data_IF_431919815712
#
_entry.id   IF_431919815712
#
_cell.length_a   1.000
_cell.length_b   1.000
_cell.length_c   1.000
_cell.angle_alpha   90.00
_cell.angle_beta   90.00
_cell.angle_gamma   90.00
#
_symmetry.space_group_name_H-M   'P 1'
#
loop_
_entity.id
_entity.type
_entity.pdbx_description
1 polymer ?
#
# COMPACT_ATOMS: atom_id res chain seq x y z
N UNK A 1 21.18 2.89 13.92
CA UNK A 1 21.83 4.22 13.02
C UNK A 1 20.61 4.00 11.96
N UNK A 2 19.88 5.24 12.01
CA UNK A 2 18.70 5.22 11.03
C UNK A 2 18.59 6.85 10.78
N UNK A 3 18.16 7.25 9.57
CA UNK A 3 17.76 8.45 8.88
C UNK A 3 17.84 9.67 9.46
N UNK A 4 16.88 9.09 11.00
CA UNK A 4 16.60 10.15 11.72
C UNK A 4 17.97 10.97 12.40
N UNK A 5 18.68 9.83 12.62
CA UNK A 5 20.03 10.03 13.63
C UNK A 5 21.17 10.46 12.44
N UNK A 6 21.48 10.78 11.65
CA UNK A 6 22.28 10.73 10.86
C UNK A 6 22.00 12.16 9.78
N UNK A 7 20.37 12.59 9.80
CA UNK A 7 20.24 13.77 8.69
C UNK A 7 20.81 15.17 9.54
N UNK A 8 21.19 15.13 10.69
CA UNK A 8 21.75 16.57 11.09
C UNK A 8 23.21 16.73 11.08
N UNK A 9 23.70 17.51 10.39
CA UNK A 9 24.99 17.94 9.83
C UNK A 9 25.42 17.10 8.58
N UNK A 10 24.31 16.64 8.00
CA UNK A 10 24.70 15.81 6.57
C UNK A 10 24.33 16.91 5.36
N UNK A 11 25.13 16.29 4.57
CA UNK A 11 24.68 16.92 3.31
C UNK A 11 23.51 16.97 2.55
N UNK A 12 22.12 16.23 3.34
CA UNK A 12 21.22 15.59 3.06
C UNK A 12 20.54 16.90 3.89
N UNK A 13 20.84 17.77 4.85
CA UNK A 13 20.02 18.52 5.62
C UNK A 13 19.16 19.54 4.81
N UNK A 14 17.84 19.70 4.87
CA UNK A 14 17.04 20.52 4.20
C UNK A 14 16.96 20.21 2.86
N UNK A 15 17.27 19.01 2.55
CA UNK A 15 16.77 18.16 0.93
C UNK A 15 15.02 18.06 0.66
N UNK A 16 15.06 17.29 2.77
CA UNK A 16 13.49 16.68 2.37
C UNK A 16 12.47 17.58 2.96
N UNK A 17 11.27 17.38 1.95
CA UNK A 17 9.99 18.79 2.22
C UNK A 17 9.92 19.23 3.42
N UNK A 18 10.03 20.21 3.66
CA UNK A 18 9.79 20.79 5.33
C UNK A 18 8.39 20.03 6.14
N UNK A 19 7.18 20.18 5.15
CA UNK A 19 6.12 19.54 5.32
C UNK A 19 6.41 18.26 5.92
N UNK A 20 7.36 17.31 5.59
CA UNK A 20 6.90 16.37 5.47
C UNK A 20 7.59 15.45 7.30
N UNK A 21 6.92 14.90 7.95
CA UNK A 21 7.30 14.51 9.26
C UNK A 21 8.14 13.06 9.16
N UNK A 22 9.34 13.31 8.95
CA UNK A 22 10.17 11.97 8.21
C UNK A 22 9.97 10.60 10.01
N UNK A 23 9.43 11.36 11.35
CA UNK A 23 9.89 10.63 12.29
C UNK A 23 8.32 9.70 12.40
N UNK A 24 7.33 10.40 11.77
CA UNK A 24 6.15 9.71 11.30
C UNK A 24 6.11 8.47 10.21
N UNK A 25 7.00 9.06 9.35
CA UNK A 25 7.29 8.05 8.07
C UNK A 25 7.73 6.83 8.48
N UNK A 26 9.39 6.98 9.14
CA UNK A 26 9.99 5.69 10.08
C UNK A 26 9.17 4.71 10.65
N UNK A 27 8.29 5.91 11.79
CA UNK A 27 7.27 4.60 12.16
C UNK A 27 6.41 4.29 11.63
N UNK A 28 6.05 4.73 10.38
CA UNK A 28 5.15 3.82 9.55
C UNK A 28 5.85 2.29 8.84
N UNK A 29 7.15 2.76 8.41
CA UNK A 29 8.08 1.73 7.90
C UNK A 29 8.42 0.57 8.99
N UNK A 30 8.48 1.10 10.24
CA UNK A 30 8.66 -0.36 11.37
C UNK A 30 7.20 -1.10 12.00
N UNK A 31 5.73 -0.75 11.31
CA UNK A 31 4.89 -1.55 11.31
C UNK A 31 5.40 -3.14 10.90
N UNK A 32 4.73 -3.33 11.99
CA UNK A 32 4.76 -4.94 12.07
C UNK A 32 4.10 -5.62 11.30
N UNK A 33 4.19 -6.69 10.50
CA UNK A 33 3.12 -7.10 9.52
C UNK A 33 1.68 -7.76 10.21
N UNK A 34 1.48 -8.28 11.57
CA UNK A 34 0.43 -8.34 12.34
C UNK A 34 -0.33 -6.97 12.40
N UNK A 35 0.45 -5.69 12.57
CA UNK A 35 -0.35 -4.95 12.43
C UNK A 35 -1.09 -4.15 11.65
N UNK A 36 -0.11 -4.76 10.27
CA UNK A 36 -0.82 -3.75 8.86
C UNK A 36 -1.89 -4.62 8.32
N UNK A 37 -2.10 -6.18 9.04
CA UNK A 37 -3.05 -7.10 8.96
C UNK A 37 -4.43 -6.06 9.99
N UNK A 38 -3.96 -5.07 10.88
CA UNK A 38 -5.23 -5.01 11.57
C UNK A 38 -5.73 -4.09 11.53
N UNK A 39 -7.47 -4.16 11.45
CA UNK A 39 -8.25 -3.02 11.03
C UNK A 39 -8.01 -2.09 11.66
N UNK A 40 -8.12 -0.72 10.90
CA UNK A 40 -7.61 0.78 11.57
C UNK A 40 -9.45 1.57 11.47
N UNK A 41 -9.61 2.25 12.09
CA UNK A 41 -10.61 2.94 12.16
C UNK A 41 -11.29 3.97 11.57
N UNK A 42 -10.30 4.13 10.54
CA UNK A 42 -10.62 5.34 8.93
C UNK A 42 -10.73 4.14 7.54
N UNK A 43 -10.22 3.06 8.40
CA UNK A 43 -10.62 2.10 6.81
C UNK A 43 -12.32 2.00 6.28
N UNK A 44 -12.41 1.94 4.92
CA UNK A 44 -13.83 1.26 4.48
C UNK A 44 -14.21 -0.12 5.66
N UNK A 45 -15.15 -0.06 6.00
CA UNK A 45 -15.81 -1.32 6.68
C UNK A 45 -15.38 -2.62 6.17
N UNK A 46 -16.28 -2.44 4.61
CA UNK A 46 -15.76 -3.35 4.01
C UNK A 46 -14.17 -4.13 3.53
N UNK A 47 -13.22 -3.28 3.36
CA UNK A 47 -12.10 -3.16 2.88
C UNK A 47 -11.24 -4.41 4.34
N UNK A 48 -10.63 -5.22 3.80
CA UNK A 48 -9.91 -6.46 4.48
C UNK A 48 -8.54 -6.58 3.58
N UNK A 49 -7.36 -6.33 4.24
CA UNK A 49 -6.20 -6.93 3.76
C UNK A 49 -5.98 -8.31 3.70
N UNK A 50 -5.36 -8.44 2.97
CA UNK A 50 -5.04 -10.31 2.48
C UNK A 50 -3.36 -10.77 2.35
N UNK A 51 -2.97 -10.94 3.18
CA UNK A 51 -1.57 -11.40 3.21
C UNK A 51 -1.31 -12.38 2.33
N UNK A 52 -0.15 -11.91 1.50
CA UNK A 52 0.44 -12.80 0.63
C UNK A 52 1.81 -13.57 1.19
N UNK A 53 2.28 -14.86 0.99
CA UNK A 53 3.27 -15.75 1.05
C UNK A 53 4.32 -15.63 0.20
N UNK A 54 3.97 -15.05 -1.01
CA UNK A 54 5.45 -14.79 -1.63
C UNK A 54 4.59 -13.75 -2.99
N UNK A 55 5.52 -13.00 -3.80
CA UNK A 55 4.72 -12.59 -5.01
C UNK A 55 4.01 -13.11 -5.74
N UNK A 56 4.40 -14.52 -6.54
CA UNK A 56 3.51 -15.13 -7.17
C UNK A 56 1.68 -15.27 -6.75
N UNK A 57 1.51 -15.09 -5.57
CA UNK A 57 0.36 -15.29 -5.00
C UNK A 57 0.33 -14.03 -4.61
N UNK A 58 0.57 -12.95 -4.81
CA UNK A 58 0.06 -11.36 -4.85
C UNK A 58 -0.66 -11.39 -6.57
N UNK A 59 0.47 -11.55 -7.59
CA UNK A 59 0.26 -11.57 -8.86
C UNK A 59 -1.60 -12.35 -9.14
N UNK A 60 -1.51 -13.27 -8.44
CA UNK A 60 -2.78 -14.59 -8.60
C UNK A 60 -3.86 -13.81 -7.98
N UNK A 61 -3.98 -13.29 -7.06
CA UNK A 61 -4.74 -13.11 -6.21
C UNK A 61 -5.38 -11.66 -6.95
N UNK A 62 -4.13 -10.53 -7.26
CA UNK A 62 -4.77 -9.43 -7.67
C UNK A 62 -5.29 -9.97 -8.83
N UNK A 63 -4.63 -10.19 -9.94
CA UNK A 63 -5.58 -11.12 -10.99
C UNK A 63 -6.59 -11.62 -11.25
N UNK A 64 -6.75 -12.58 -10.30
CA UNK A 64 -8.70 -12.92 -10.11
C UNK A 64 -9.19 -11.89 -9.55
N UNK A 65 -9.16 -10.81 -8.27
CA UNK A 65 -10.19 -10.12 -7.87
C UNK A 65 -10.80 -8.88 -9.02
N UNK A 66 -9.58 -8.78 -10.54
CA UNK A 66 -9.63 -8.13 -11.27
C UNK A 66 -10.87 -8.74 -12.07
N UNK A 67 -10.88 -9.70 -12.33
CA UNK A 67 -11.29 -10.69 -13.12
C UNK A 67 -12.59 -10.91 -12.75
N UNK A 68 -12.68 -11.21 -11.47
CA UNK A 68 -14.12 -11.44 -10.92
C UNK A 68 -14.93 -9.74 -11.01
N UNK A 69 -14.50 -8.95 -10.67
CA UNK A 69 -15.06 -7.25 -10.88
C UNK A 69 -15.45 -7.34 -11.88
N UNK A 70 -14.77 -7.48 -13.59
CA UNK A 70 -15.19 -7.66 -14.82
C UNK A 70 -15.86 -8.50 -15.07
N UNK A 71 -16.67 -9.72 -14.71
CA UNK A 71 -17.20 -10.61 -14.54
C UNK A 71 -18.50 -10.12 -13.97
N UNK A 72 -18.49 -9.63 -12.39
CA UNK A 72 -19.64 -8.91 -12.20
C UNK A 72 -20.11 -7.62 -12.77
N UNK A 73 -19.15 -7.20 -13.26
CA UNK A 73 -20.13 -5.51 -13.89
C UNK A 73 -20.44 -6.28 -15.20
N UNK A 74 -20.43 -7.42 -15.87
CA UNK A 74 -20.98 -7.77 -16.87
C UNK A 74 -22.26 -8.46 -16.28
N UNK A 75 -22.23 -9.67 -15.99
CA UNK A 75 -23.43 -10.18 -14.90
C UNK A 75 -24.40 -8.44 -14.53
N UNK A 76 -24.30 -7.98 -14.15
CA UNK A 76 -24.65 -6.94 -13.62
C UNK A 76 -25.10 -5.29 -14.47
N UNK A 77 -24.82 -5.89 -15.91
CA UNK A 77 -24.88 -4.72 -17.06
C UNK A 77 -24.51 -3.53 -16.53
N UNK A 78 -23.46 -3.60 -15.77
CA UNK A 78 -22.70 -1.84 -16.17
C UNK A 78 -22.05 -2.00 -16.55
N UNK A 79 -21.53 -0.73 -16.98
CA UNK A 79 -19.96 -0.57 -17.22
C UNK A 79 -19.03 -0.34 -16.31
N UNK A 80 -17.63 -0.74 -16.75
CA UNK A 80 -16.90 -0.78 -15.38
C UNK A 80 -15.30 0.12 -15.62
N UNK A 81 -15.37 0.97 -15.08
CA UNK A 81 -13.86 1.43 -14.90
C UNK A 81 -12.70 1.21 -14.45
N UNK A 82 -11.68 1.40 -14.36
CA UNK A 82 -10.58 0.76 -13.51
C UNK A 82 -9.66 1.58 -13.74
N UNK A 83 -8.84 2.07 -12.55
CA UNK A 83 -7.65 2.75 -11.96
C UNK A 83 -6.80 1.73 -11.95
N UNK A 84 -5.62 1.13 -12.66
CA UNK A 84 -4.63 0.44 -12.35
C UNK A 84 -3.21 1.53 -12.10
N UNK A 85 -2.12 0.98 -10.97
CA UNK A 85 -1.67 1.91 -11.03
C UNK A 85 -0.11 1.41 -12.08
N UNK A 86 0.77 2.16 -12.40
CA UNK A 86 1.49 1.87 -13.04
C UNK A 86 3.31 2.11 -12.12
N UNK A 87 3.96 0.87 -12.35
CA UNK A 87 4.99 0.41 -11.57
C UNK A 87 5.39 -0.81 -11.62
N UNK A 88 6.53 -1.76 -11.46
CA UNK A 88 6.65 -2.90 -11.37
C UNK A 88 5.71 -3.55 -10.56
N UNK A 89 4.68 -3.93 -10.89
CA UNK A 89 3.57 -4.82 -10.34
C UNK A 89 4.34 -5.78 -9.90
N UNK A 90 4.68 -6.12 -8.75
CA UNK A 90 6.03 -6.88 -8.77
C UNK A 90 7.54 -6.33 -7.53
#
# INVERSE_FOLDING_TARGET
MNLLTTLSNSLMQGFFPKGWDLAKIDGLAEVSGADLLSKKSWWNPEFKPIPCQNLGDFDVYMGHEIAIEISNARKNGRELAMILPVGPMG
#
